data_IF_196874605404
#
_entry.id   IF_196874605404
#
_cell.length_a   1.000
_cell.length_b   1.000
_cell.length_c   1.000
_cell.angle_alpha   90.00
_cell.angle_beta   90.00
_cell.angle_gamma   90.00
#
_symmetry.space_group_name_H-M   'P 1'
#
loop_
_entity.id
_entity.type
_entity.pdbx_description
1 polymer ?
#
# COMPACT_ATOMS: atom_id res chain seq x y z
N UNK A 1 -10.03 -8.10 13.87
CA UNK A 1 -9.68 -6.72 14.80
C UNK A 1 -9.75 -6.13 13.53
N UNK A 2 -10.53 -4.68 14.30
CA UNK A 2 -10.65 -3.88 13.20
C UNK A 2 -9.54 -2.89 13.45
N UNK A 3 -9.16 -1.66 11.92
CA UNK A 3 -7.59 -1.17 11.90
C UNK A 3 -8.24 0.17 12.49
N UNK A 4 -7.25 0.93 12.86
CA UNK A 4 -7.19 1.84 13.95
C UNK A 4 -6.29 2.72 13.24
N UNK A 5 -7.09 3.83 12.40
CA UNK A 5 -6.08 4.94 11.65
C UNK A 5 -6.01 5.67 12.46
N UNK A 6 -6.07 6.01 13.54
CA UNK A 6 -5.58 7.12 14.57
C UNK A 6 -4.52 6.48 15.15
N UNK A 7 -3.92 4.98 15.15
CA UNK A 7 -3.13 4.65 15.96
C UNK A 7 -1.37 5.13 15.26
N UNK A 8 -0.37 5.75 16.47
CA UNK A 8 1.17 6.18 15.75
C UNK A 8 1.88 5.33 15.02
N UNK A 9 1.64 4.20 15.18
CA UNK A 9 1.95 3.44 14.70
C UNK A 9 1.91 3.09 13.50
N UNK A 10 0.56 3.04 12.55
CA UNK A 10 -0.32 3.37 11.77
C UNK A 10 -0.03 4.04 10.40
N UNK A 11 0.15 5.73 11.83
CA UNK A 11 0.49 6.82 10.84
C UNK A 11 2.18 6.63 10.32
N UNK A 12 2.66 6.33 11.08
CA UNK A 12 4.22 5.92 10.88
C UNK A 12 4.32 5.11 9.30
N UNK A 13 3.42 3.97 9.52
CA UNK A 13 3.75 3.07 8.74
C UNK A 13 3.31 3.46 7.38
N UNK A 14 2.36 4.30 7.18
CA UNK A 14 1.53 4.80 6.27
C UNK A 14 2.78 5.75 5.32
N UNK A 15 3.56 6.64 6.64
CA UNK A 15 4.30 7.72 5.83
C UNK A 15 5.50 7.08 5.37
N UNK A 16 5.92 5.89 5.58
CA UNK A 16 6.86 5.55 5.39
C UNK A 16 6.39 4.86 3.90
N UNK A 17 5.40 4.04 3.93
CA UNK A 17 5.33 3.63 2.66
C UNK A 17 5.29 4.56 1.65
N UNK A 18 4.45 5.50 1.96
CA UNK A 18 4.61 7.17 0.73
C UNK A 18 5.56 7.56 0.44
N UNK A 19 6.78 7.85 1.70
CA UNK A 19 7.84 8.33 1.20
C UNK A 19 8.81 7.18 0.52
N UNK A 20 8.77 6.21 0.53
CA UNK A 20 9.26 5.00 -0.27
C UNK A 20 9.56 4.54 -1.74
N UNK A 21 7.63 5.28 -2.10
CA UNK A 21 7.45 5.67 -2.70
C UNK A 21 7.46 6.83 -3.85
N UNK A 22 7.95 7.41 -3.32
CA UNK A 22 7.89 9.17 -3.52
C UNK A 22 6.22 9.30 -3.71
N UNK A 23 5.89 9.39 -3.08
CA UNK A 23 4.49 9.90 -3.12
C UNK A 23 3.94 9.80 -4.69
N UNK A 24 3.68 8.24 -5.38
CA UNK A 24 3.64 8.25 -6.39
C UNK A 24 2.99 6.51 -6.51
N UNK A 25 1.35 6.47 -7.42
CA UNK A 25 1.40 5.09 -7.21
C UNK A 25 1.93 4.26 -7.97
N UNK A 26 2.32 3.38 -7.46
CA UNK A 26 3.33 2.06 -8.05
C UNK A 26 2.98 1.60 -9.07
N UNK A 27 1.47 1.40 -9.50
CA UNK A 27 0.93 0.74 -10.07
C UNK A 27 1.24 1.35 -11.68
N UNK A 28 0.44 3.04 -11.62
CA UNK A 28 0.21 3.93 -13.22
C UNK A 28 0.97 5.03 -12.78
N UNK A 29 1.74 5.07 -11.90
CA UNK A 29 2.85 6.40 -11.85
C UNK A 29 1.93 7.26 -12.03
N UNK A 30 0.72 7.89 -11.80
CA UNK A 30 0.06 8.38 -11.13
C UNK A 30 0.03 9.10 -9.26
N UNK A 31 0.79 10.83 -9.63
CA UNK A 31 0.99 11.44 -8.26
C UNK A 31 0.75 12.74 -8.20
N UNK A 32 1.00 13.93 -7.51
CA UNK A 32 0.73 14.93 -7.63
C UNK A 32 -0.35 14.88 -6.39
N UNK A 33 -1.12 16.77 -6.09
CA UNK A 33 -2.24 17.04 -5.37
C UNK A 33 -3.70 16.30 -5.74
N UNK A 34 -3.78 16.31 -6.96
CA UNK A 34 -5.18 15.73 -7.47
C UNK A 34 -5.31 14.13 -7.95
N UNK A 35 -4.82 13.86 -7.12
CA UNK A 35 -4.56 12.18 -6.79
C UNK A 35 -4.75 11.88 -5.56
N UNK A 36 -5.49 11.31 -5.18
CA UNK A 36 -5.63 10.64 -3.83
C UNK A 36 -5.23 9.19 -4.05
N UNK A 37 -4.03 9.15 -3.03
CA UNK A 37 -2.98 8.02 -3.09
C UNK A 37 -3.66 7.21 -1.54
N UNK A 38 -3.10 6.10 -1.31
CA UNK A 38 -3.67 4.94 -0.37
C UNK A 38 -2.65 3.99 -0.33
N UNK A 39 -2.48 3.87 1.23
CA UNK A 39 -1.60 2.80 1.44
C UNK A 39 -2.16 1.10 1.47
N UNK A 40 -1.70 0.41 0.18
CA UNK A 40 -2.72 -0.99 -0.02
C UNK A 40 -1.16 -2.00 0.82
N UNK A 41 -2.29 -2.56 1.58
CA UNK A 41 -1.73 -3.70 2.27
C UNK A 41 -1.41 -4.55 0.88
N UNK A 42 -0.10 -5.14 0.86
CA UNK A 42 0.16 -6.73 -0.10
C UNK A 42 -0.37 -7.92 0.45
N UNK A 43 -0.07 -8.07 1.70
CA UNK A 43 -0.65 -9.50 2.77
C UNK A 43 -1.62 -8.86 3.45
N UNK A 44 -2.80 -9.97 3.37
CA UNK A 44 -3.64 -8.89 3.71
C UNK A 44 -3.80 -9.09 5.18
N UNK A 45 -4.40 -7.73 5.75
CA UNK A 45 -4.22 -7.42 7.00
C UNK A 45 -5.00 -8.64 8.21
N UNK A 46 -5.72 -9.47 7.71
CA UNK A 46 -6.42 -10.35 8.85
C UNK A 46 -5.78 -11.62 8.53
N UNK A 47 -4.29 -11.39 7.44
CA UNK A 47 -3.73 -13.09 7.52
C UNK A 47 -2.72 -12.91 7.93
N UNK A 48 -2.01 -11.89 7.63
CA UNK A 48 -0.31 -11.31 8.27
C UNK A 48 -0.58 -10.62 9.11
N UNK A 49 -0.42 -10.64 10.26
CA UNK A 49 -0.58 -9.95 11.58
C UNK A 49 1.10 -9.27 12.11
N UNK A 50 1.95 -10.01 11.57
CA UNK A 50 3.14 -9.49 11.96
C UNK A 50 3.56 -8.65 10.89
N UNK A 51 2.75 -8.54 9.67
CA UNK A 51 3.11 -7.59 8.86
C UNK A 51 2.45 -6.28 8.33
N UNK A 52 1.56 -6.13 9.41
CA UNK A 52 0.63 -5.22 9.27
C UNK A 52 1.19 -3.95 9.52
N UNK A 53 2.16 -3.71 10.03
CA UNK A 53 2.90 -1.96 9.95
C UNK A 53 4.69 -2.14 9.07
N UNK A 54 4.53 -3.14 8.63
CA UNK A 54 5.76 -3.45 7.62
C UNK A 54 5.55 -2.73 6.55
N UNK A 55 6.89 -1.77 6.34
CA UNK A 55 6.73 -0.99 4.95
C UNK A 55 6.64 -1.89 3.74
N UNK A 56 7.49 -3.02 3.57
CA UNK A 56 7.48 -3.87 2.43
C UNK A 56 6.35 -4.61 2.17
N UNK A 57 5.07 -4.68 3.21
CA UNK A 57 4.30 -4.97 3.06
C UNK A 57 3.11 -4.02 2.85
N UNK A 58 3.69 -2.99 2.34
CA UNK A 58 2.38 -2.02 1.91
C UNK A 58 2.89 -1.01 0.68
N UNK A 59 2.19 -0.69 -0.19
CA UNK A 59 2.60 -0.24 -1.60
C UNK A 59 1.42 0.67 -1.88
N UNK A 60 1.84 1.99 -2.32
CA UNK A 60 0.92 3.34 -2.43
C UNK A 60 0.47 3.03 -3.85
N UNK A 61 -0.90 2.99 -3.85
CA UNK A 61 -1.74 3.19 -5.27
C UNK A 61 -3.09 4.62 -4.95
N UNK A 62 -3.12 5.00 -5.75
CA UNK A 62 -4.11 5.61 -6.52
C UNK A 62 -5.26 5.23 -5.76
N UNK A 63 -6.78 5.64 -6.24
CA UNK A 63 -8.04 5.55 -5.54
C UNK A 63 -8.22 4.66 -6.85
N UNK A 64 -8.15 4.93 -7.97
CA UNK A 64 -8.30 4.09 -9.35
C UNK A 64 -7.68 2.80 -9.54
N UNK A 65 -6.86 2.66 -9.03
CA UNK A 65 -5.77 0.95 -9.37
C UNK A 65 -5.81 0.54 -7.55
N UNK A 66 -6.21 1.24 -6.58
CA UNK A 66 -6.51 0.15 -5.15
C UNK A 66 -8.29 0.22 -5.52
N UNK A 67 -9.18 0.33 -6.24
CA UNK A 67 -10.37 -0.02 -6.50
C UNK A 67 -10.29 -1.21 -7.58
N UNK A 68 -9.58 -1.12 -8.64
CA UNK A 68 -9.29 -2.06 -9.79
C UNK A 68 -9.14 -3.31 -9.77
N UNK A 69 -8.18 -3.56 -7.82
CA UNK A 69 -7.85 -4.53 -7.92
C UNK A 69 -8.60 -4.93 -6.78
N UNK A 70 -9.89 -4.53 -6.12
CA UNK A 70 -10.56 -5.60 -5.28
C UNK A 70 -10.83 -7.01 -5.49
N UNK A 71 -11.20 -7.64 -4.60
CA UNK A 71 -11.67 -9.04 -5.05
C UNK A 71 -10.62 -9.85 -5.46
N UNK A 72 -9.12 -9.24 -6.20
CA UNK A 72 -8.39 -9.76 -6.87
C UNK A 72 -7.01 -9.68 -6.42
N UNK A 73 -7.20 -9.41 -5.12
CA UNK A 73 -5.70 -8.80 -4.45
C UNK A 73 -4.28 -10.06 -4.45
N UNK A 74 -4.66 -11.52 -4.52
CA UNK A 74 -4.03 -12.13 -3.87
C UNK A 74 -3.28 -12.50 -6.16
N UNK A 75 -3.97 -11.94 -6.52
CA UNK A 75 -3.10 -12.27 -8.20
C UNK A 75 -2.27 -11.15 -8.63
N UNK A 76 -2.30 -10.28 -7.74
CA UNK A 76 -1.58 -9.07 -7.62
C UNK A 76 -0.28 -9.12 -6.74
N UNK A 77 -0.31 -9.82 -5.84
CA UNK A 77 1.13 -10.26 -4.70
C UNK A 77 2.93 -10.19 -5.35
N UNK A 78 2.97 -11.26 -6.30
CA UNK A 78 3.93 -10.88 -6.68
C UNK A 78 4.69 -9.68 -7.52
N UNK A 79 3.72 -9.11 -8.21
CA UNK A 79 3.31 -8.04 -8.86
C UNK A 79 3.82 -6.50 -8.49
N UNK A 80 3.56 -6.82 -6.85
CA UNK A 80 3.31 -6.00 -6.13
C UNK A 80 5.06 -6.03 -5.71
N UNK A 81 5.17 -6.84 -4.93
CA UNK A 81 6.51 -7.23 -4.24
C UNK A 81 7.48 -7.21 -5.52
N UNK A 82 7.55 -6.88 -6.46
CA UNK A 82 8.51 -7.34 -7.70
C UNK A 82 8.40 -5.42 -7.93
N UNK A 83 7.34 -4.67 -7.97
CA UNK A 83 7.32 -3.05 -7.98
C UNK A 83 7.73 -2.74 -6.83
N UNK A 84 7.95 -3.39 -5.42
CA UNK A 84 8.77 -2.04 -4.45
C UNK A 84 10.11 -2.67 -4.53
N UNK A 85 10.77 -4.10 -4.90
CA UNK A 85 12.18 -4.52 -5.23
C UNK A 85 13.04 -3.99 -6.56
N UNK A 86 12.45 -3.09 -7.29
CA UNK A 86 12.86 -2.74 -8.62
C UNK A 86 13.12 -0.78 -7.90
N UNK A 87 13.05 -0.49 -7.07
CA UNK A 87 14.11 0.69 -6.91
C UNK A 87 15.31 0.74 -5.76
#
# INVERSE_FOLDING_TARGET
MRRNYEDPVYKRFRLEVLKRDCFTCKMCKAKGKKTRLNVHHIMKWASAASLRYDADNGITLCRKCHDSIKGKESHYITYFLDLIKRE
#
